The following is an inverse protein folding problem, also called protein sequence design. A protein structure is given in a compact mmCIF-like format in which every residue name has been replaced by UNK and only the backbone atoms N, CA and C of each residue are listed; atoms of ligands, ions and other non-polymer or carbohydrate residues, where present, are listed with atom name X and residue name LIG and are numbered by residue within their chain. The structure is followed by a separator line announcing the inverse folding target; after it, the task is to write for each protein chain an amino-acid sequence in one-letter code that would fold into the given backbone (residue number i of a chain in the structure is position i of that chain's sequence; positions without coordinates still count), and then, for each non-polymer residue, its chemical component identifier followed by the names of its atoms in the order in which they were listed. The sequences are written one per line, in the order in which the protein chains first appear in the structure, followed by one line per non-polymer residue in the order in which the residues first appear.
data_IF_397606495288
#
_entry.id   IF_397606495288
#
_cell.length_a   1.000
_cell.length_b   1.000
_cell.length_c   1.000
_cell.angle_alpha   90.00
_cell.angle_beta   90.00
_cell.angle_gamma   90.00
#
_symmetry.space_group_name_H-M   'P 1'
#
loop_
_entity.id
_entity.type
_entity.pdbx_description
1 polymer ?
#
# COMPACT_ATOMS: atom_id res chain seq x y z
N UNK A 1 6.17 -11.07 -12.35
CA UNK A 1 6.17 -11.72 -11.18
C UNK A 1 6.55 -10.52 -10.09
N UNK A 2 5.37 -10.76 -8.95
CA UNK A 2 5.28 -9.66 -8.23
C UNK A 2 6.57 -9.54 -7.48
N UNK A 3 6.98 -8.47 -7.15
CA UNK A 3 8.32 -8.46 -5.91
C UNK A 3 7.33 -7.91 -4.70
N UNK A 4 7.89 -8.43 -4.12
CA UNK A 4 7.07 -8.10 -2.09
C UNK A 4 8.09 -7.35 -1.29
N UNK A 5 7.34 -6.75 -0.24
CA UNK A 5 8.77 -6.36 0.39
C UNK A 5 7.44 -5.88 1.98
N UNK A 6 8.34 -6.04 2.83
CA UNK A 6 8.03 -6.31 4.62
C UNK A 6 7.52 -4.62 4.85
N UNK A 7 6.69 -4.78 6.29
CA UNK A 7 6.51 -3.47 6.66
C UNK A 7 7.73 -2.88 7.55
N UNK A 8 8.01 -3.75 7.85
CA UNK A 8 9.97 -3.18 9.01
C UNK A 8 10.60 -3.10 7.75
N UNK A 9 10.78 -3.33 6.52
CA UNK A 9 11.51 -2.70 5.70
C UNK A 9 11.33 -1.49 4.72
N UNK A 10 10.36 -0.57 5.11
CA UNK A 10 9.46 0.35 4.19
C UNK A 10 10.63 1.84 5.06
N UNK A 11 10.61 1.80 5.79
CA UNK A 11 11.77 3.19 5.93
C UNK A 11 12.99 3.15 4.98
N UNK A 12 13.65 1.64 5.04
CA UNK A 12 14.96 1.73 4.12
C UNK A 12 15.08 1.59 2.82
N UNK A 13 13.79 1.34 2.38
CA UNK A 13 13.35 1.53 1.28
C UNK A 13 13.17 2.86 0.68
N UNK A 14 12.52 3.75 1.42
CA UNK A 14 12.14 4.91 1.01
C UNK A 14 13.58 5.75 0.67
N UNK A 15 14.37 5.68 1.92
CA UNK A 15 15.23 6.36 2.01
C UNK A 15 16.19 6.02 1.02
N UNK A 16 16.27 4.96 0.06
CA UNK A 16 17.28 4.60 -1.26
C UNK A 16 16.34 4.82 -2.93
N UNK A 17 14.53 5.49 -2.32
CA UNK A 17 13.75 5.60 -3.78
C UNK A 17 12.89 6.72 -3.37
N UNK A 18 13.68 7.84 -3.47
CA UNK A 18 12.30 9.00 -2.74
C UNK A 18 11.27 9.10 -3.82
N UNK A 19 11.24 8.98 -4.38
CA UNK A 19 9.99 9.05 -5.39
C UNK A 19 8.83 7.41 -5.34
N UNK A 20 8.56 7.50 -3.85
CA UNK A 20 7.75 6.17 -3.57
C UNK A 20 6.62 6.64 -3.10
N UNK A 21 5.38 5.89 -3.35
CA UNK A 21 3.81 6.19 -2.75
C UNK A 21 3.64 5.38 -1.79
N UNK A 22 2.54 4.84 -1.28
CA UNK A 22 1.74 3.69 -0.32
C UNK A 22 0.41 3.85 -0.48
N UNK A 23 -0.03 3.10 -1.82
CA UNK A 23 -1.64 2.43 -2.03
C UNK A 23 -1.84 1.36 -1.49
N UNK A 24 -2.94 2.14 -0.33
CA UNK A 24 -3.99 1.04 0.58
C UNK A 24 -4.71 1.03 -0.47
N UNK A 25 -5.37 -0.01 -0.43
CA UNK A 25 -6.59 -0.44 -1.49
C UNK A 25 -7.47 -1.35 -0.63
N UNK A 26 -7.52 -1.24 0.93
CA UNK A 26 -8.34 -1.76 1.27
C UNK A 26 -10.15 -1.01 1.70
N UNK A 27 -11.25 -0.86 2.10
CA UNK A 27 -12.61 -0.57 2.51
C UNK A 27 -12.19 0.91 3.01
N UNK A 28 -12.85 1.26 2.88
CA UNK A 28 -13.13 2.49 3.97
C UNK A 28 -13.81 2.16 5.18
N UNK A 29 -14.47 1.40 5.52
CA UNK A 29 -14.88 0.42 6.60
C UNK A 29 -13.53 0.21 7.44
N UNK A 30 -12.52 -0.25 6.89
CA UNK A 30 -11.33 -0.82 7.06
C UNK A 30 -10.52 0.52 7.59
N UNK A 31 -10.42 1.40 7.10
CA UNK A 31 -10.09 2.68 7.12
C UNK A 31 -10.33 3.35 8.56
N UNK A 32 -11.58 3.21 8.36
CA UNK A 32 -12.48 4.23 10.04
C UNK A 32 -11.99 3.42 10.72
N UNK A 33 -12.04 2.14 11.39
CA UNK A 33 -12.53 0.90 12.32
C UNK A 33 -11.10 0.36 12.49
N UNK A 34 -10.11 0.17 11.89
CA UNK A 34 -8.82 -0.72 12.09
C UNK A 34 -7.90 0.75 12.20
N UNK A 35 -8.23 1.17 11.06
CA UNK A 35 -7.13 2.37 11.27
C UNK A 35 -6.29 2.32 9.70
N UNK A 36 -5.52 3.69 9.58
CA UNK A 36 -4.63 3.45 7.96
C UNK A 36 -3.17 3.95 8.39
N UNK A 37 -2.86 3.94 7.34
CA UNK A 37 -1.05 4.54 7.59
C UNK A 37 -0.87 5.71 7.63
N UNK A 38 -0.61 6.14 8.33
CA UNK A 38 0.01 8.39 7.99
C UNK A 38 1.37 8.24 7.79
N UNK A 39 1.87 8.25 6.43
CA UNK A 39 3.20 8.24 5.96
C UNK A 39 3.27 9.84 5.93
N UNK A 40 2.86 10.99 6.60
CA UNK A 40 3.57 12.15 6.44
C UNK A 40 4.73 12.26 6.86
N UNK A 41 5.44 11.77 7.94
CA UNK A 41 6.39 11.41 8.95
C UNK A 41 7.37 10.95 7.53
N UNK A 42 7.20 10.24 7.03
CA UNK A 42 8.04 9.39 6.38
C UNK A 42 8.18 10.09 5.20
N UNK A 43 7.51 10.97 4.58
CA UNK A 43 8.06 12.11 3.25
C UNK A 43 7.39 11.13 1.98
N UNK A 44 6.42 10.77 2.37
CA UNK A 44 5.90 10.00 1.24
C UNK A 44 4.58 10.18 1.29
N UNK A 45 3.43 9.86 0.33
CA UNK A 45 1.88 10.38 0.22
C UNK A 45 1.53 8.26 0.28
N UNK A 46 0.31 8.86 1.07
CA UNK A 46 -0.80 7.87 0.93
C UNK A 46 -1.90 7.75 -0.10
N UNK A 47 -2.13 6.95 -0.69
CA UNK A 47 -3.30 6.80 -1.73
C UNK A 47 -4.24 5.77 -1.06
N UNK A 48 -5.59 6.20 -0.82
CA UNK A 48 -6.73 5.09 -0.33
C UNK A 48 -7.62 5.27 -1.39
N UNK A 49 -7.43 4.01 -2.06
CA UNK A 49 -8.28 3.69 -3.52
C UNK A 49 -8.56 2.37 -3.20
N UNK A 50 -9.65 1.97 -3.10
CA UNK A 50 -10.09 0.83 -2.62
C UNK A 50 -10.02 -0.02 -4.02
N UNK A 51 -9.71 -1.41 -3.74
CA UNK A 51 -9.70 -2.42 -5.18
C UNK A 51 -11.02 -2.52 -5.45
N UNK A 52 -11.39 -2.66 -6.99
CA UNK A 52 -12.19 -3.99 -7.86
C UNK A 52 -11.83 -4.19 -8.28
N UNK A 53 -12.96 -5.23 -9.41
CA UNK A 53 -12.77 -6.01 -10.28
C UNK A 53 -13.09 -5.31 -11.60
N UNK A 54 -13.65 -4.48 -11.34
CA UNK A 54 -13.71 -3.22 -12.74
C UNK A 54 -13.09 -2.22 -13.17
N UNK A 55 -12.99 -1.78 -14.25
CA UNK A 55 -12.38 -0.45 -14.30
C UNK A 55 -11.61 0.68 -13.61
N UNK A 56 -12.87 0.76 -12.92
CA UNK A 56 -12.51 2.25 -11.88
C UNK A 56 -11.67 1.92 -11.30
N UNK A 57 -10.71 0.90 -10.85
CA UNK A 57 -9.58 0.61 -9.94
C UNK A 57 -8.39 1.51 -10.64
N UNK A 58 -8.37 1.01 -11.65
CA UNK A 58 -7.24 1.29 -12.55
C UNK A 58 -7.42 2.88 -12.99
N UNK A 59 -8.71 3.34 -13.65
CA UNK A 59 -8.74 4.51 -13.65
C UNK A 59 -7.95 5.50 -12.31
N UNK A 60 -8.98 5.34 -11.37
CA UNK A 60 -8.46 6.09 -10.07
C UNK A 60 -7.03 6.31 -9.91
N UNK A 61 -6.40 4.95 -9.98
CA UNK A 61 -4.62 5.04 -9.64
C UNK A 61 -4.22 6.06 -10.96
N UNK A 62 -4.78 5.68 -12.06
CA UNK A 62 -3.99 6.86 -13.49
C UNK A 62 -4.21 7.94 -13.34
N UNK A 63 -5.04 8.53 -12.60
CA UNK A 63 -5.40 9.66 -12.09
C UNK A 63 -4.66 10.09 -10.89
N UNK A 64 -4.07 9.89 -10.54
CA UNK A 64 -3.63 10.32 -9.28
C UNK A 64 -2.42 9.85 -8.86
N UNK A 65 -1.84 8.61 -9.72
CA UNK A 65 -0.55 8.36 -9.16
C UNK A 65 0.65 7.97 -10.74
N UNK A 66 1.21 8.92 -10.34
CA UNK A 66 2.12 8.51 -12.17
C UNK A 66 3.02 7.55 -11.69
N UNK A 67 3.33 6.94 -13.28
CA UNK A 67 4.19 5.94 -13.42
C UNK A 67 5.72 5.80 -12.88
N UNK A 68 5.91 6.97 -12.86
CA UNK A 68 7.60 7.12 -12.48
C UNK A 68 7.86 6.95 -10.86
N UNK A 69 6.84 6.60 -10.44
CA UNK A 69 6.82 6.33 -8.65
C UNK A 69 6.85 4.93 -8.47
N UNK A 70 7.80 4.56 -7.24
CA UNK A 70 7.55 3.41 -7.20
C UNK A 70 6.18 3.40 -6.11
N UNK A 71 5.26 2.05 -6.74
CA UNK A 71 4.04 2.10 -6.09
C UNK A 71 4.30 0.89 -4.53
N UNK A 72 3.93 1.28 -3.46
CA UNK A 72 3.83 0.01 -2.57
C UNK A 72 2.08 -0.28 -2.06
N UNK A 73 2.26 -1.28 -2.61
CA UNK A 73 0.32 -1.60 -2.57
C UNK A 73 0.21 -2.70 -1.31
N UNK A 74 -0.74 -1.82 -0.47
CA UNK A 74 -0.99 -2.38 1.04
C UNK A 74 -2.49 -3.02 0.92
N UNK A 75 -2.73 -4.31 1.64
CA UNK A 75 -4.17 -4.10 2.20
C UNK A 75 -4.39 -4.50 3.65
N UNK A 76 -4.84 -5.69 4.15
CA UNK A 76 -5.34 -6.20 5.52
C UNK A 76 -3.88 -7.22 5.89
N UNK A 77 -3.85 -8.02 5.15
CA UNK A 77 -2.79 -9.16 5.36
C UNK A 77 -1.92 -9.25 3.86
N UNK A 78 -1.71 -9.13 2.97
CA UNK A 78 -1.09 -9.00 1.72
C UNK A 78 -2.09 -9.84 0.69
N UNK A 79 -3.30 -10.23 0.36
CA UNK A 79 -3.77 -10.90 -0.39
C UNK A 79 -4.47 -10.44 -1.23
N UNK A 80 -5.65 -9.20 -0.90
CA UNK A 80 -5.88 -8.65 -1.79
C UNK A 80 -4.85 -7.17 -2.73
N UNK A 81 -3.97 -7.19 -2.03
CA UNK A 81 -2.93 -6.15 -2.70
C UNK A 81 -2.02 -7.19 -3.51
N UNK A 82 -2.13 -8.22 -3.55
CA UNK A 82 -1.31 -9.04 -4.68
C UNK A 82 -2.52 -8.94 -6.08
N UNK A 83 -3.64 -8.91 -5.90
CA UNK A 83 -4.17 -8.89 -7.18
C UNK A 83 -3.70 -7.66 -7.67
N UNK A 84 -4.09 -6.27 -6.83
CA UNK A 84 -3.70 -5.01 -7.40
C UNK A 84 -2.88 -4.83 -7.84
N UNK A 85 -1.78 -5.03 -7.03
CA UNK A 85 -0.47 -5.16 -7.35
C UNK A 85 -0.28 -5.74 -9.08
N UNK A 86 -0.34 -6.74 -9.30
CA UNK A 86 -0.71 -7.89 -10.39
C UNK A 86 -1.36 -6.80 -11.53
N UNK A 87 -2.39 -5.96 -11.61
CA UNK A 87 -2.73 -4.82 -12.35
C UNK A 87 -2.59 -4.23 -13.00
N UNK A 88 -1.41 -3.39 -11.70
CA UNK A 88 -0.98 -1.93 -11.64
C UNK A 88 0.69 -2.45 -12.60
N UNK A 89 1.34 -3.80 -12.28
CA UNK A 89 2.39 -4.41 -12.92
C UNK A 89 1.94 -4.45 -14.60
N UNK A 90 0.92 -4.96 -14.98
CA UNK A 90 0.40 -4.94 -16.59
C UNK A 90 0.32 -3.74 -16.93
N UNK A 91 0.02 -2.28 -16.60
CA UNK A 91 -0.25 -1.02 -16.85
C UNK A 91 1.63 -0.23 -16.84
N UNK A 92 2.04 -1.29 -16.34
CA UNK A 92 3.78 -0.51 -16.82
C UNK A 92 4.22 0.29 -15.38
N UNK A 93 3.46 0.20 -13.98
CA UNK A 93 3.55 0.63 -12.45
C UNK A 93 4.83 -0.24 -12.39
N UNK A 94 5.70 0.44 -11.72
CA UNK A 94 6.52 -0.24 -10.47
C UNK A 94 5.79 -0.24 -9.33
N UNK A 95 6.11 -1.93 -8.94
CA UNK A 95 5.03 -1.89 -7.62
C UNK A 95 5.74 -3.18 -7.21
N UNK A 96 5.27 -3.00 -5.82
CA UNK A 96 5.86 -3.88 -4.55
C UNK A 96 4.82 -3.95 -4.04
N UNK A 97 4.22 -5.50 -3.42
CA UNK A 97 3.36 -5.93 -2.62
C UNK A 97 3.80 -5.36 -1.47
N UNK A 98 3.07 -5.02 -0.25
CA UNK A 98 3.30 -5.28 1.33
C UNK A 98 2.70 -6.89 2.04
N UNK A 99 3.66 -7.39 1.90
CA UNK A 99 3.41 -8.85 2.20
C UNK A 99 2.78 -9.21 3.32
N UNK A 100 3.10 -8.38 4.80
CA UNK A 100 2.20 -8.86 5.75
C UNK A 100 1.10 -7.46 5.71
N UNK A 101 1.03 -6.19 5.20
CA UNK A 101 0.20 -5.71 4.96
C UNK A 101 -0.31 -4.44 6.00
N UNK A 102 -1.32 -3.97 6.66
CA UNK A 102 -1.11 -2.89 7.45
C UNK A 102 -1.43 -3.52 8.98
N UNK A 103 -2.49 -4.89 8.95
CA UNK A 103 -2.75 -5.97 10.38
C UNK A 103 -1.75 -6.89 10.15
N UNK A 104 -0.75 -7.24 9.36
CA UNK A 104 -0.10 -8.48 9.77
C UNK A 104 -0.59 -9.87 8.86
N UNK A 105 0.30 -10.87 8.48
CA UNK A 105 0.07 -12.04 7.56
C UNK A 105 -0.45 -13.28 8.75
N UNK A 106 0.41 -13.53 9.94
CA UNK A 106 0.65 -14.80 10.75
C UNK A 106 1.97 -15.21 10.84
N UNK A 107 2.73 -14.07 9.96
CA UNK A 107 4.04 -14.53 10.66
C UNK A 107 5.26 -12.88 10.40
N UNK A 108 4.61 -12.10 10.05
CA UNK A 108 5.57 -10.88 10.11
C UNK A 108 3.70 -9.68 10.61
N UNK A 109 4.23 -8.99 11.16
CA UNK A 109 3.47 -8.35 12.44
C UNK A 109 2.44 -7.24 11.63
N UNK A 110 2.90 -6.62 10.54
CA UNK A 110 2.09 -6.04 9.81
C UNK A 110 2.49 -4.52 10.49
N UNK A 111 2.39 -3.34 9.35
CA UNK A 111 2.42 -1.63 10.06
C UNK A 111 2.02 -1.61 11.11
N UNK A 112 0.99 -1.89 11.41
CA UNK A 112 0.12 -1.48 12.57
C UNK A 112 1.03 -1.82 13.97
N UNK A 113 1.26 -3.09 13.99
CA UNK A 113 1.69 -4.24 14.82
C UNK A 113 2.99 -3.94 15.10
N UNK A 114 3.78 -3.66 14.31
CA UNK A 114 5.27 -2.69 14.57
C UNK A 114 5.41 -0.95 15.11
N UNK A 115 4.21 -0.75 14.81
CA UNK A 115 4.62 0.47 15.64
C UNK A 115 4.68 1.87 14.28
N UNK A 116 4.33 1.89 13.68
CA UNK A 116 4.39 2.61 12.32
C UNK A 116 3.35 3.65 12.77
N UNK A 117 3.63 4.65 12.21
CA UNK A 117 2.27 5.60 12.24
C UNK A 117 1.45 5.36 11.49
N UNK A 118 0.46 5.96 12.48
CA UNK A 118 -1.06 4.76 11.97
C UNK A 118 -1.90 6.39 12.27
N UNK A 119 -3.31 6.42 11.80
CA UNK A 119 -3.96 7.12 12.76
C UNK A 119 -5.67 6.33 12.23
N UNK A 120 -6.47 6.96 13.44
CA UNK A 120 -7.67 5.75 14.02
C UNK A 120 -8.82 7.24 13.77
N UNK A 121 -9.87 7.18 13.01
CA UNK A 121 -10.31 7.99 13.29
C UNK A 121 -11.39 7.75 14.14
N UNK A 122 -12.15 8.72 14.66
CA UNK A 122 -13.05 8.25 15.68
C UNK A 122 -14.53 8.61 15.27
#
# INVERSE_FOLDING_TARGET
MIKHIKSSEIKKFIESNSNTVLLDVRTKDEWETVGKPGTKDLGIKTFFITISQDQCFLDNVKRNINKDCQVLVMCAAGGRSIIAANLLVNEGYKTLNVSDGFSGNGEDPGWKNLGLPSVINN
#
